data_IF_233251509059
#
_entry.id   IF_233251509059
#
_cell.length_a   1.000
_cell.length_b   1.000
_cell.length_c   1.000
_cell.angle_alpha   90.00
_cell.angle_beta   90.00
_cell.angle_gamma   90.00
#
_symmetry.space_group_name_H-M   'P 1'
#
loop_
_entity.id
_entity.type
_entity.pdbx_description
1 polymer ?
#
# COMPACT_ATOMS: atom_id res chain seq x y z
N UNK A 1 6.61 25.19 1.49
CA UNK A 1 7.09 24.40 2.48
C UNK A 1 8.30 24.60 2.57
N UNK A 2 9.29 25.12 3.72
CA UNK A 2 10.58 25.31 3.78
C UNK A 2 11.30 23.77 4.41
N UNK A 3 11.15 22.75 3.07
CA UNK A 3 11.95 21.71 3.31
C UNK A 3 12.13 21.15 2.28
N UNK A 4 13.95 20.45 2.61
CA UNK A 4 14.83 19.61 1.32
C UNK A 4 14.63 18.39 1.36
N UNK A 5 14.47 18.10 0.38
CA UNK A 5 15.04 16.59 -0.10
C UNK A 5 15.55 15.54 0.73
N UNK A 6 16.01 15.01 1.29
CA UNK A 6 17.01 14.21 2.24
C UNK A 6 17.52 13.08 0.80
N UNK A 7 16.38 12.56 0.47
CA UNK A 7 16.51 11.44 -0.30
C UNK A 7 15.63 10.67 -0.87
N UNK A 8 15.47 9.31 -1.15
CA UNK A 8 14.61 8.75 -2.12
C UNK A 8 14.27 7.66 -1.85
N UNK A 9 13.71 6.56 -1.47
CA UNK A 9 14.18 5.17 -1.87
C UNK A 9 12.87 4.45 -1.74
N UNK A 10 12.94 3.52 -2.59
CA UNK A 10 11.77 2.64 -3.01
C UNK A 10 11.03 1.95 -1.66
N UNK A 11 9.88 2.12 -2.01
CA UNK A 11 8.80 1.45 -0.89
C UNK A 11 8.20 0.52 -0.46
N UNK A 12 8.90 -0.51 -1.75
CA UNK A 12 8.89 -2.26 -1.94
C UNK A 12 9.67 -2.46 -0.65
N UNK A 13 11.13 -1.99 -0.58
CA UNK A 13 12.45 -2.15 0.10
C UNK A 13 11.94 -1.36 1.63
N UNK A 14 11.37 -0.54 1.75
CA UNK A 14 11.38 0.45 3.41
C UNK A 14 10.28 -0.51 4.14
N UNK A 15 8.86 -1.32 3.21
CA UNK A 15 8.11 -2.16 3.55
C UNK A 15 8.25 -3.21 4.40
N UNK A 16 9.63 -3.71 3.64
CA UNK A 16 10.30 -4.97 3.55
C UNK A 16 11.07 -4.72 5.25
N UNK A 17 11.47 -3.84 5.04
CA UNK A 17 12.87 -3.37 6.31
C UNK A 17 11.72 -3.73 7.68
N UNK A 18 10.72 -3.07 7.44
CA UNK A 18 10.09 -2.81 8.81
C UNK A 18 9.18 -4.16 8.73
N UNK A 19 8.42 -4.56 8.20
CA UNK A 19 7.44 -5.41 8.22
C UNK A 19 8.24 -7.09 8.17
N UNK A 20 8.78 -7.61 8.01
CA UNK A 20 10.07 -8.39 7.97
C UNK A 20 10.78 -8.95 9.06
N UNK A 21 10.68 -10.16 9.83
CA UNK A 21 11.34 -10.73 10.87
C UNK A 21 12.73 -10.64 10.17
N UNK A 22 13.88 -10.99 11.21
CA UNK A 22 15.09 -11.51 10.56
C UNK A 22 15.02 -12.45 10.18
N UNK A 23 14.54 -13.48 10.58
CA UNK A 23 14.93 -14.95 9.58
C UNK A 23 13.67 -15.04 8.45
N UNK A 24 13.20 -14.78 8.16
CA UNK A 24 12.10 -14.36 7.24
C UNK A 24 13.30 -13.44 6.06
N UNK A 25 14.02 -12.80 6.30
CA UNK A 25 15.09 -11.80 5.79
C UNK A 25 16.09 -12.55 5.20
N UNK A 26 16.16 -13.82 5.75
CA UNK A 26 17.55 -14.69 6.12
C UNK A 26 17.33 -15.85 4.95
N UNK A 27 16.71 -16.32 5.46
CA UNK A 27 15.87 -17.24 4.61
C UNK A 27 15.05 -17.47 3.45
N UNK A 28 14.68 -16.45 2.71
CA UNK A 28 13.91 -15.99 1.52
C UNK A 28 12.63 -15.63 1.86
N UNK A 29 12.27 -14.23 1.76
CA UNK A 29 11.20 -13.76 1.95
C UNK A 29 10.48 -13.13 1.03
N UNK A 30 9.19 -12.50 0.92
CA UNK A 30 8.59 -11.68 -0.01
C UNK A 30 7.89 -10.88 0.71
N UNK A 31 7.76 -9.13 0.46
CA UNK A 31 6.91 -8.41 1.08
C UNK A 31 5.99 -8.25 0.16
N UNK A 32 5.04 -8.28 0.29
CA UNK A 32 3.93 -7.61 -0.35
C UNK A 32 3.28 -6.33 0.21
N UNK A 33 3.31 -5.12 -0.05
CA UNK A 33 3.09 -3.45 0.25
C UNK A 33 1.29 -3.04 -0.48
N UNK A 34 0.49 -3.84 0.09
CA UNK A 34 -0.59 -3.24 -0.35
C UNK A 34 -1.08 -1.52 -0.11
N UNK A 35 -0.49 -0.96 -1.02
CA UNK A 35 -0.54 0.50 -1.02
C UNK A 35 -2.39 0.96 -1.64
N UNK A 36 -2.39 2.46 -2.01
CA UNK A 36 -3.50 3.02 -2.51
C UNK A 36 -3.83 3.15 -4.04
N UNK A 37 -2.59 3.23 -4.67
CA UNK A 37 -2.59 3.28 -6.07
C UNK A 37 -2.09 2.10 -7.03
N UNK A 38 -1.04 1.19 -5.42
CA UNK A 38 -0.13 0.43 -6.40
C UNK A 38 0.23 -0.83 -5.64
N UNK A 39 0.30 -1.84 -5.00
CA UNK A 39 1.01 -3.36 -4.47
C UNK A 39 2.07 -3.38 -4.79
N UNK A 40 3.25 -2.55 -4.06
CA UNK A 40 4.38 -3.10 -4.31
C UNK A 40 4.68 -4.44 -3.97
N UNK A 41 5.92 -5.02 -4.84
CA UNK A 41 6.68 -6.16 -4.06
C UNK A 41 8.12 -6.19 -3.75
N UNK A 42 8.57 -7.07 -3.00
CA UNK A 42 10.04 -6.85 -2.31
C UNK A 42 10.57 -8.53 -2.26
N UNK A 43 11.81 -9.23 -2.85
CA UNK A 43 12.05 -10.69 -1.73
C UNK A 43 13.30 -10.12 -1.78
N UNK A 44 13.62 -10.95 -0.70
CA UNK A 44 14.48 -10.85 0.43
C UNK A 44 15.13 -11.96 0.64
N UNK A 45 16.56 -12.25 0.60
CA UNK A 45 17.49 -13.60 1.01
C UNK A 45 18.90 -13.06 1.05
N UNK A 46 18.91 -13.46 2.47
CA UNK A 46 20.54 -13.63 3.67
C UNK A 46 20.39 -12.02 3.45
N UNK A 47 19.68 -11.40 3.72
CA UNK A 47 19.40 -10.07 4.24
C UNK A 47 19.34 -8.89 3.50
N UNK A 48 19.50 -9.07 2.52
CA UNK A 48 19.73 -8.18 1.31
C UNK A 48 18.30 -8.69 0.20
N UNK A 49 18.04 -7.09 -0.13
CA UNK A 49 16.74 -7.50 -1.04
C UNK A 49 17.49 -7.79 -2.80
N UNK A 50 16.81 -8.73 -3.00
CA UNK A 50 17.22 -9.29 -4.48
C UNK A 50 16.32 -9.67 -5.39
N UNK A 51 15.42 -8.98 -5.38
CA UNK A 51 13.94 -8.66 -6.36
C UNK A 51 13.07 -7.23 -5.57
N UNK A 52 12.88 -6.71 -6.82
CA UNK A 52 11.72 -5.55 -6.81
C UNK A 52 10.90 -5.26 -7.80
N UNK A 53 9.52 -5.35 -7.87
CA UNK A 53 8.28 -5.16 -8.88
C UNK A 53 7.55 -4.51 -8.17
N UNK A 54 6.31 -3.67 -8.78
CA UNK A 54 5.50 -3.37 -8.63
C UNK A 54 3.52 -4.12 -9.38
N UNK A 55 2.49 -4.40 -9.21
CA UNK A 55 1.44 -4.12 -10.01
C UNK A 55 0.80 -3.05 -9.52
N UNK A 56 0.65 -2.75 -10.93
CA UNK A 56 -0.41 -1.24 -11.05
C UNK A 56 -1.66 -1.14 -10.13
N UNK A 57 -1.88 -1.89 -9.11
CA UNK A 57 -3.45 -1.80 -8.77
C UNK A 57 -3.41 -1.72 -7.38
N UNK A 58 -4.33 -1.11 -6.71
CA UNK A 58 -4.18 -0.80 -5.14
C UNK A 58 -5.48 -0.96 -4.54
N UNK A 59 -5.59 -0.47 -2.92
CA UNK A 59 -6.60 -0.14 -2.51
C UNK A 59 -7.37 0.96 -3.00
N UNK A 60 -7.12 2.09 -4.35
CA UNK A 60 -7.79 3.16 -4.99
C UNK A 60 -8.71 2.39 -5.92
N UNK A 61 -8.45 1.18 -6.55
CA UNK A 61 -9.11 0.48 -7.47
C UNK A 61 -10.24 -0.26 -6.79
N UNK A 62 -9.41 -0.73 -5.77
CA UNK A 62 -11.26 -1.49 -4.70
C UNK A 62 -11.80 -0.06 -4.94
N UNK A 63 -11.48 0.78 -4.13
CA UNK A 63 -12.36 1.92 -3.79
C UNK A 63 -13.41 2.92 -5.06
N UNK A 64 -12.90 2.72 -6.38
CA UNK A 64 -13.50 2.79 -7.57
C UNK A 64 -14.28 1.65 -7.79
N UNK A 65 -13.78 0.91 -8.18
CA UNK A 65 -15.04 -0.39 -7.90
C UNK A 65 -16.06 -0.04 -7.25
N UNK A 66 -16.52 0.43 -5.93
CA UNK A 66 -17.15 0.30 -5.40
C UNK A 66 -17.93 1.79 -5.57
N UNK A 67 -17.20 2.69 -6.34
CA UNK A 67 -17.45 4.39 -6.22
C UNK A 67 -18.38 3.75 -7.45
N UNK A 68 -18.20 3.12 -8.66
CA UNK A 68 -18.89 2.80 -10.02
C UNK A 68 -19.63 1.49 -9.12
N UNK A 69 -19.73 1.01 -9.03
CA UNK A 69 -20.89 -0.39 -9.02
C UNK A 69 -21.97 -0.01 -8.07
N UNK A 70 -21.54 0.89 -6.52
CA UNK A 70 -22.77 1.34 -6.16
C UNK A 70 -23.79 2.73 -6.30
N UNK A 71 -22.79 3.75 -7.44
CA UNK A 71 -22.78 4.74 -8.13
C UNK A 71 -23.15 6.05 -6.95
N UNK A 72 -21.92 6.11 -5.75
CA UNK A 72 -21.46 6.83 -4.63
C UNK A 72 -20.22 7.90 -5.37
N UNK A 73 -20.16 8.83 -4.44
CA UNK A 73 -18.34 9.60 -4.51
C UNK A 73 -17.72 8.80 -3.90
N UNK A 74 -16.37 8.95 -4.54
CA UNK A 74 -15.05 7.70 -4.22
C UNK A 74 -15.14 7.80 -2.72
N UNK A 75 -15.37 9.47 -1.99
CA UNK A 75 -15.05 9.75 -0.37
C UNK A 75 -15.95 8.89 0.42
N UNK A 76 -17.42 8.14 -0.06
CA UNK A 76 -18.50 7.80 0.13
C UNK A 76 -17.99 6.28 0.52
N UNK A 77 -17.53 5.68 -0.85
CA UNK A 77 -16.88 4.62 -1.09
C UNK A 77 -15.89 4.22 -0.43
N UNK A 78 -14.61 5.16 -0.40
CA UNK A 78 -13.59 4.60 0.81
C UNK A 78 -13.89 4.15 2.38
N UNK A 79 -15.00 5.30 2.86
CA UNK A 79 -15.50 5.06 3.97
C UNK A 79 -15.94 4.02 3.90
N UNK A 80 -17.26 3.58 3.00
CA UNK A 80 -17.97 1.90 3.12
C UNK A 80 -16.52 1.03 3.38
N UNK A 81 -15.74 1.10 1.92
CA UNK A 81 -14.60 0.00 2.25
C UNK A 81 -13.80 -0.19 3.65
N UNK A 82 -13.70 0.78 4.45
CA UNK A 82 -12.80 0.77 5.45
C UNK A 82 -13.76 0.37 6.55
N UNK A 83 -14.98 0.64 6.92
CA UNK A 83 -16.35 0.30 8.04
C UNK A 83 -16.81 -1.17 7.79
N UNK A 84 -17.04 -1.23 6.48
CA UNK A 84 -17.16 -2.59 5.90
C UNK A 84 -17.06 -3.74 5.45
N UNK A 85 -15.55 -3.29 4.87
CA UNK A 85 -15.13 -4.40 3.61
C UNK A 85 -14.51 -5.57 4.08
N UNK A 86 -14.57 -6.36 2.99
CA UNK A 86 -14.17 -7.79 3.52
C UNK A 86 -13.80 -8.69 1.97
N UNK A 87 -13.00 -9.14 2.14
CA UNK A 87 -12.55 -10.38 1.43
C UNK A 87 -13.46 -11.67 1.21
N UNK A 88 -14.46 -11.79 2.10
CA UNK A 88 -15.48 -13.12 2.47
C UNK A 88 -16.54 -13.32 3.12
N UNK A 89 -17.61 -13.28 2.34
CA UNK A 89 -18.95 -13.45 2.94
C UNK A 89 -19.18 -14.47 3.22
N UNK A 90 -20.09 -13.71 4.29
CA UNK A 90 -20.77 -15.52 5.70
C UNK A 90 -22.09 -14.97 5.34
N UNK A 91 -23.45 -15.73 5.73
CA UNK A 91 -24.97 -15.71 5.46
C UNK A 91 -25.07 -14.89 6.92
N UNK A 92 -24.01 -14.19 7.90
CA UNK A 92 -24.61 -13.29 8.50
C UNK A 92 -24.20 -11.69 7.74
N UNK A 93 -23.69 -11.62 6.69
CA UNK A 93 -23.25 -10.84 6.18
C UNK A 93 -24.82 -9.90 5.04
N UNK A 94 -25.20 -10.79 5.02
CA UNK A 94 -26.52 -10.86 4.09
C UNK A 94 -27.75 -9.90 5.04
N UNK A 95 -27.72 -9.95 6.41
CA UNK A 95 -28.19 -9.38 6.87
C UNK A 95 -27.90 -7.83 7.28
N UNK A 96 -26.26 -7.81 7.33
CA UNK A 96 -26.33 -6.15 7.84
C UNK A 96 -26.34 -5.26 6.16
N UNK A 97 -27.16 -4.52 6.61
CA UNK A 97 -27.64 -3.49 5.28
C UNK A 97 -27.00 -1.91 5.93
N UNK A 98 -26.20 -1.12 4.48
CA UNK A 98 -25.25 -0.12 4.92
C UNK A 98 -25.68 0.71 3.96
N UNK A 99 -26.31 1.62 4.39
CA UNK A 99 -26.95 2.87 3.88
C UNK A 99 -25.62 3.54 3.05
N UNK A 100 -26.47 4.01 1.67
CA UNK A 100 -26.11 4.55 0.69
C UNK A 100 -26.23 5.49 0.17
N UNK A 101 -27.46 6.03 0.33
CA UNK A 101 -28.13 7.08 0.31
C UNK A 101 -27.70 8.14 0.89
N UNK A 102 -28.50 9.34 0.66
CA UNK A 102 -27.72 11.21 1.36
C UNK A 102 -26.65 11.97 0.45
N UNK A 103 -27.43 13.12 -0.19
CA UNK A 103 -26.46 13.97 0.08
C UNK A 103 -27.10 15.22 -0.70
N UNK A 104 -27.99 14.66 -1.92
CA UNK A 104 -29.07 15.41 -2.87
C UNK A 104 -30.50 16.47 -2.11
N UNK A 105 -30.81 15.47 -0.93
CA UNK A 105 -32.02 16.37 -0.08
C UNK A 105 -33.51 15.90 -1.06
N UNK A 106 -32.85 14.76 -1.64
CA UNK A 106 -34.37 13.70 -2.39
C UNK A 106 -34.50 12.31 -1.77
N UNK A 107 -35.77 12.65 -0.96
CA UNK A 107 -36.41 11.45 -0.25
C UNK A 107 -36.37 10.06 -1.05
N UNK A 108 -36.82 10.01 -2.21
CA UNK A 108 -36.23 8.77 -3.07
C UNK A 108 -35.40 8.25 -3.22
N UNK A 109 -34.17 9.21 -3.26
CA UNK A 109 -32.46 8.68 -3.59
C UNK A 109 -32.11 8.45 -2.18
N UNK A 110 -32.82 9.06 -1.16
CA UNK A 110 -32.01 8.95 0.54
C UNK A 110 -32.24 7.30 1.34
N UNK A 111 -33.28 6.75 0.70
CA UNK A 111 -33.25 5.23 1.23
C UNK A 111 -32.54 3.95 0.50
N UNK A 112 -31.62 4.09 -0.24
CA UNK A 112 -30.77 2.96 -0.52
C UNK A 112 -29.78 2.65 0.05
N UNK A 113 -30.15 1.22 0.03
CA UNK A 113 -28.71 0.29 1.25
C UNK A 113 -28.61 -1.05 0.19
N UNK A 114 -27.61 -1.58 0.66
CA UNK A 114 -26.88 -2.48 0.17
C UNK A 114 -26.88 -2.87 1.17
N UNK A 115 -26.36 -4.87 1.30
CA UNK A 115 -26.27 -6.15 2.16
C UNK A 115 -24.43 -5.57 1.87
N UNK A 116 -23.98 -5.80 3.00
CA UNK A 116 -22.72 -5.92 3.25
C UNK A 116 -21.97 -7.49 2.28
N UNK A 117 -23.12 -8.29 1.82
CA UNK A 117 -22.54 -9.58 0.67
C UNK A 117 -22.37 -8.97 -0.87
N UNK A 118 -23.12 -7.67 -0.90
CA UNK A 118 -23.00 -7.12 -2.49
C UNK A 118 -21.56 -6.37 -2.50
N UNK A 119 -21.71 -5.37 -1.64
CA UNK A 119 -20.50 -4.79 -0.85
C UNK A 119 -19.09 -5.96 -1.41
N UNK A 120 -18.91 -6.89 -0.56
CA UNK A 120 -17.85 -7.81 -0.62
C UNK A 120 -17.82 -8.24 -2.41
N UNK A 121 -18.89 -8.76 -2.96
CA UNK A 121 -19.28 -8.95 -4.23
C UNK A 121 -18.72 -8.24 -4.80
N UNK A 122 -18.28 -6.52 -4.63
CA UNK A 122 -17.53 -6.06 -5.45
C UNK A 122 -15.92 -5.90 -5.35
N UNK A 123 -15.69 -5.68 -3.75
CA UNK A 123 -14.50 -5.88 -3.05
C UNK A 123 -13.55 -7.05 -4.07
N UNK A 124 -14.18 -7.90 -3.72
CA UNK A 124 -13.51 -9.34 -3.63
C UNK A 124 -12.77 -9.86 -4.90
N UNK A 125 -13.72 -9.49 -6.24
CA UNK A 125 -12.72 -9.80 -7.85
C UNK A 125 -11.37 -8.61 -7.59
N UNK A 126 -11.90 -7.68 -7.31
CA UNK A 126 -10.40 -6.59 -7.56
C UNK A 126 -9.11 -7.06 -6.64
N UNK A 127 -9.31 -7.81 -5.51
CA UNK A 127 -8.62 -8.27 -4.65
C UNK A 127 -8.03 -9.42 -5.40
N UNK A 128 -8.62 -10.51 -5.98
CA UNK A 128 -8.19 -11.92 -6.78
C UNK A 128 -7.46 -11.42 -7.66
N UNK A 129 -8.00 -10.12 -8.64
CA UNK A 129 -6.81 -9.66 -9.74
C UNK A 129 -5.37 -8.97 -9.33
N UNK A 130 -5.45 -8.06 -8.20
CA UNK A 130 -4.29 -7.60 -7.74
C UNK A 130 -3.47 -9.05 -7.28
N UNK A 131 -3.90 -10.23 -6.63
CA UNK A 131 -3.53 -10.95 -5.26
C UNK A 131 -2.99 -12.10 -6.92
N UNK A 132 -3.59 -12.11 -8.01
CA UNK A 132 -2.68 -13.27 -9.39
C UNK A 132 -1.86 -12.51 -9.51
N UNK A 133 -1.94 -11.03 -10.40
CA UNK A 133 -1.61 -10.70 -10.91
C UNK A 133 0.25 -10.08 -9.96
N UNK A 134 0.38 -10.25 -8.77
CA UNK A 134 1.09 -10.30 -7.53
C UNK A 134 1.96 -11.82 -7.87
N UNK A 135 1.05 -13.28 -7.84
CA UNK A 135 1.35 -14.39 -8.42
C UNK A 135 2.04 -14.39 -9.36
N UNK A 136 1.99 -13.87 -10.45
CA UNK A 136 2.70 -14.18 -11.81
C UNK A 136 4.06 -13.50 -11.64
N UNK A 137 3.98 -12.19 -10.90
CA UNK A 137 5.51 -11.31 -10.77
C UNK A 137 6.11 -12.41 -9.28
N UNK A 138 5.41 -13.07 -8.84
CA UNK A 138 7.02 -14.00 -7.77
C UNK A 138 6.91 -15.24 -8.44
N UNK A 139 6.17 -15.54 -9.49
CA UNK A 139 6.73 -16.83 -10.31
C UNK A 139 7.87 -16.29 -10.85
N UNK A 140 7.55 -15.45 -11.81
CA UNK A 140 8.46 -15.32 -12.85
C UNK A 140 9.67 -14.43 -12.22
N UNK A 141 9.77 -14.00 -10.58
CA UNK A 141 10.83 -13.99 -9.96
C UNK A 141 11.84 -15.09 -9.66
N UNK A 142 11.50 -16.33 -9.78
CA UNK A 142 11.58 -17.76 -8.98
C UNK A 142 11.57 -17.79 -7.67
N UNK A 143 10.55 -16.84 -7.20
CA UNK A 143 10.58 -17.24 -5.37
C UNK A 143 9.96 -18.56 -4.85
N UNK A 144 9.00 -19.33 -5.80
CA UNK A 144 9.21 -20.97 -5.43
C UNK A 144 10.14 -21.45 -5.28
N UNK A 145 11.51 -20.96 -5.81
CA UNK A 145 12.96 -21.88 -4.75
C UNK A 145 13.74 -21.68 -3.91
N UNK A 146 12.82 -20.40 -3.23
CA UNK A 146 13.75 -19.81 -1.83
C UNK A 146 12.93 -21.05 -1.02
N UNK A 147 14.28 -21.01 0.40
CA UNK A 147 13.62 -22.04 1.09
C UNK A 147 12.47 -21.65 2.45
N UNK A 148 12.39 -20.46 1.96
CA UNK A 148 11.33 -20.21 3.44
C UNK A 148 9.73 -19.59 2.81
N UNK A 149 10.07 -19.26 1.55
CA UNK A 149 8.62 -18.96 0.53
C UNK A 149 7.97 -18.04 1.78
N UNK A 150 7.62 -17.50 2.42
CA UNK A 150 7.04 -16.56 3.47
C UNK A 150 6.54 -15.10 2.61
N UNK A 151 5.34 -15.22 2.37
CA UNK A 151 4.88 -13.97 2.21
C UNK A 151 4.01 -12.96 3.27
N UNK A 152 4.98 -11.64 3.57
CA UNK A 152 4.26 -10.73 4.51
C UNK A 152 3.64 -9.66 3.88
N UNK A 153 1.96 -9.74 3.97
CA UNK A 153 1.09 -8.93 3.29
C UNK A 153 1.19 -7.46 4.04
N UNK A 154 1.53 -6.23 3.86
CA UNK A 154 1.78 -4.96 4.39
C UNK A 154 0.64 -3.94 3.83
N UNK A 155 0.85 -2.62 4.09
CA UNK A 155 0.27 -1.49 3.54
C UNK A 155 -0.98 -1.20 3.95
N UNK A 156 -1.47 -0.64 3.54
CA UNK A 156 -3.47 -0.11 4.24
C UNK A 156 -4.22 -0.85 3.70
N UNK A 157 -4.00 -0.87 1.98
CA UNK A 157 -4.71 -2.21 1.58
C UNK A 157 -4.71 -3.77 2.45
N UNK A 158 -4.00 -4.32 3.02
CA UNK A 158 -3.62 -5.68 3.71
C UNK A 158 -4.58 -5.90 4.60
N UNK A 159 -5.58 -4.34 5.04
CA UNK A 159 -5.93 -4.25 6.48
C UNK A 159 -7.78 -5.29 6.04
N UNK A 160 -7.87 -5.18 4.80
CA UNK A 160 -9.23 -5.80 4.16
C UNK A 160 -9.64 -7.19 5.29
N UNK A 161 -10.80 -7.17 5.89
CA UNK A 161 -11.15 -8.67 6.55
C UNK A 161 -10.65 -9.81 6.24
N UNK A 162 -10.59 -11.25 6.07
CA UNK A 162 -10.44 -12.29 5.50
C UNK A 162 -9.12 -12.13 4.45
N UNK A 163 -8.60 -10.88 4.09
CA UNK A 163 -7.43 -10.74 2.97
C UNK A 163 -6.94 -11.90 3.16
N UNK A 164 -6.28 -12.21 4.35
CA UNK A 164 -5.37 -12.84 4.97
C UNK A 164 -5.67 -14.85 4.22
N UNK A 165 -6.84 -15.10 4.51
CA UNK A 165 -7.25 -16.35 3.80
C UNK A 165 -7.62 -16.37 2.53
N UNK A 166 -7.78 -15.39 1.92
CA UNK A 166 -7.63 -14.95 0.30
C UNK A 166 -6.39 -14.95 -0.45
N UNK A 167 -5.66 -14.25 0.54
CA UNK A 167 -4.02 -14.53 0.00
C UNK A 167 -3.42 -15.71 -0.01
N UNK A 168 -3.72 -16.82 1.52
CA UNK A 168 -3.25 -17.56 1.28
C UNK A 168 -3.62 -19.11 0.63
N UNK A 169 -4.83 -18.89 -0.49
CA UNK A 169 -6.05 -19.59 -1.63
C UNK A 169 -4.43 -19.10 -2.57
N UNK A 170 -4.56 -17.85 -2.65
CA UNK A 170 -4.30 -17.89 -4.35
C UNK A 170 -2.30 -17.62 -4.48
N UNK A 171 -1.55 -17.21 -3.39
CA UNK A 171 -0.31 -16.90 -3.30
C UNK A 171 0.13 -18.89 -2.71
N UNK A 172 -0.67 -19.38 -1.70
CA UNK A 172 0.38 -20.14 -0.89
C UNK A 172 -0.17 -19.96 0.58
N UNK A 173 0.23 -21.17 1.27
CA UNK A 173 -0.02 -21.73 2.53
C UNK A 173 0.91 -20.69 3.93
N UNK A 174 1.92 -20.07 3.16
CA UNK A 174 2.92 -19.38 3.88
C UNK A 174 2.72 -18.29 4.11
N UNK A 175 1.66 -17.50 4.23
CA UNK A 175 1.27 -15.95 3.76
C UNK A 175 0.79 -15.25 5.52
N UNK A 176 1.37 -14.20 6.06
CA UNK A 176 0.59 -13.65 7.05
C UNK A 176 0.90 -12.10 6.90
N UNK A 177 0.11 -11.47 7.47
CA UNK A 177 -0.08 -9.65 7.74
C UNK A 177 1.37 -9.62 8.84
N UNK A 178 2.04 -8.91 8.08
CA UNK A 178 3.18 -7.80 8.82
C UNK A 178 2.72 -6.51 9.35
N UNK A 179 3.39 -6.15 10.12
CA UNK A 179 3.10 -4.89 10.88
C UNK A 179 4.65 -4.13 11.18
N UNK A 180 4.58 -2.93 11.12
CA UNK A 180 6.35 -2.17 11.48
C UNK A 180 6.46 -2.87 12.95
N UNK A 181 7.97 -3.40 13.29
CA UNK A 181 8.93 -3.75 14.15
C UNK A 181 9.99 -3.45 14.08
N UNK A 182 10.46 -3.62 15.46
CA UNK A 182 11.85 -2.80 15.97
C UNK A 182 11.70 -1.34 16.23
N UNK A 183 10.73 -1.02 16.56
CA UNK A 183 10.51 0.81 17.11
C UNK A 183 10.14 0.68 18.26
N UNK A 184 11.07 0.78 19.52
CA UNK A 184 10.63 0.91 20.85
C UNK A 184 9.90 2.31 20.96
N UNK A 185 8.43 2.27 21.70
CA UNK A 185 8.11 3.61 22.37
C UNK A 185 7.05 4.11 20.60
N UNK A 186 6.82 3.17 19.71
CA UNK A 186 5.94 3.47 18.84
C UNK A 186 4.83 3.59 19.12
N UNK A 187 3.84 4.83 18.33
CA UNK A 187 2.45 5.08 19.13
C UNK A 187 1.60 3.94 18.60
N UNK A 188 0.81 3.22 19.61
CA UNK A 188 -0.21 1.94 18.81
C UNK A 188 -0.61 2.62 17.77
N UNK A 189 -1.02 3.87 17.49
CA UNK A 189 -1.58 4.42 15.75
C UNK A 189 -0.93 3.79 14.86
N UNK A 190 0.71 4.46 15.09
CA UNK A 190 1.32 3.50 14.06
C UNK A 190 1.71 2.39 14.10
N UNK A 191 1.30 1.87 14.83
CA UNK A 191 1.64 -0.10 14.69
C UNK A 191 1.09 -0.71 13.61
N UNK A 192 -0.40 -0.08 12.82
CA UNK A 192 -0.78 -0.83 11.67
C UNK A 192 0.17 -1.44 10.67
N UNK A 193 0.08 -1.76 9.46
CA UNK A 193 0.55 -2.42 8.58
C UNK A 193 0.66 -0.91 7.67
N UNK A 194 -0.64 -0.39 7.68
CA UNK A 194 -0.27 1.18 6.64
C UNK A 194 1.03 1.97 7.10
N UNK A 195 1.84 2.24 8.12
CA UNK A 195 2.53 2.71 8.28
C UNK A 195 3.80 1.96 7.79
N UNK A 196 3.93 0.91 7.46
CA UNK A 196 5.31 -0.26 7.20
C UNK A 196 6.25 0.84 6.30
N UNK A 197 5.64 1.46 4.98
CA UNK A 197 6.67 2.19 4.15
C UNK A 197 7.13 3.39 5.34
N UNK A 198 6.77 4.45 5.75
CA UNK A 198 6.73 5.40 6.66
C UNK A 198 7.87 5.03 8.49
N UNK A 199 7.42 4.03 8.86
CA UNK A 199 8.17 3.36 9.34
C UNK A 199 9.82 2.96 9.06
N UNK A 200 9.57 2.01 7.70
CA UNK A 200 11.05 1.68 7.06
C UNK A 200 11.54 2.93 6.51
N UNK A 201 11.08 3.92 6.35
CA UNK A 201 12.20 4.65 5.98
C UNK A 201 12.32 5.57 6.73
N UNK A 202 12.30 5.71 8.38
CA UNK A 202 12.66 6.22 9.49
C UNK A 202 13.52 5.10 10.29
N UNK A 203 13.42 3.98 10.05
CA UNK A 203 14.45 3.19 10.25
C UNK A 203 15.93 2.77 9.46
N UNK A 204 15.69 3.55 7.98
CA UNK A 204 16.47 3.41 7.06
C UNK A 204 17.84 4.95 7.53
N UNK A 205 16.48 6.64 7.87
CA UNK A 205 17.40 6.83 7.52
C UNK A 205 18.18 7.36 9.14
N UNK A 206 18.27 6.45 10.46
CA UNK A 206 18.31 6.31 11.91
C UNK A 206 19.45 5.34 11.66
N UNK A 207 19.36 3.89 10.89
CA UNK A 207 20.73 3.48 10.57
C UNK A 207 20.52 2.93 9.12
N UNK A 208 21.72 4.45 8.74
CA UNK A 208 22.32 4.15 6.99
C UNK A 208 23.34 2.97 6.92
N UNK A 209 22.58 1.91 6.11
CA UNK A 209 23.14 1.35 5.62
C UNK A 209 24.28 1.57 4.44
N UNK A 210 25.17 1.27 4.30
CA UNK A 210 26.88 1.84 3.67
C UNK A 210 25.85 1.30 2.28
N UNK A 211 25.02 0.80 2.05
CA UNK A 211 25.16 0.82 0.36
C UNK A 211 23.98 2.06 -0.38
N UNK A 212 24.13 3.14 -0.15
CA UNK A 212 23.59 4.07 -0.34
C UNK A 212 23.94 4.17 -1.63
N UNK A 213 23.19 4.05 -2.47
CA UNK A 213 23.47 3.86 -4.66
C UNK A 213 22.81 5.18 -4.53
N UNK A 214 24.27 5.69 -4.76
CA UNK A 214 24.90 7.47 -5.18
C UNK A 214 24.27 7.54 -6.36
N UNK A 215 22.72 7.25 -6.97
CA UNK A 215 22.13 7.20 -7.93
C UNK A 215 22.36 9.46 -8.17
N UNK A 216 23.17 9.68 -8.96
CA UNK A 216 22.75 11.52 -9.10
C UNK A 216 21.56 11.42 -9.82
N UNK A 217 20.60 11.83 -8.88
CA UNK A 217 19.33 12.15 -9.47
C UNK A 217 19.56 13.09 -10.51
N UNK A 218 19.13 12.99 -11.64
CA UNK A 218 19.28 14.29 -12.25
C UNK A 218 18.15 15.01 -11.78
N UNK A 219 18.79 16.00 -10.62
CA UNK A 219 18.03 17.23 -10.48
C UNK A 219 18.04 17.73 -11.12
N UNK A 220 16.14 17.87 -11.95
CA UNK A 220 16.78 18.98 -13.27
C UNK A 220 16.28 20.21 -12.13
N UNK A 221 17.76 20.56 -13.21
CA UNK A 221 18.59 21.90 -12.95
C UNK A 221 17.24 23.42 -12.59
N UNK A 222 16.22 22.81 -11.63
CA UNK A 222 15.25 24.50 -11.28
C UNK A 222 16.79 25.49 -11.71
N UNK A 223 16.75 26.15 -13.11
CA UNK A 223 17.73 27.18 -12.99
C UNK A 223 17.53 27.98 -11.84
N UNK A 224 18.68 27.73 -11.53
CA UNK A 224 19.43 28.51 -9.94
C UNK A 224 18.91 30.21 -10.67
N UNK A 225 17.83 30.60 -9.98
CA UNK A 225 17.54 31.88 -10.18
C UNK A 225 18.74 33.04 -10.09
N UNK A 226 19.46 33.14 -11.99
CA UNK A 226 20.18 33.76 -11.57
C UNK A 226 20.01 35.39 -11.59
N UNK A 227 21.12 35.94 -11.09
CA UNK A 227 21.17 37.31 -10.13
C UNK A 227 21.45 38.03 -11.86
N UNK A 228 20.87 37.86 -12.78
CA UNK A 228 20.39 39.08 -13.54
C UNK A 228 19.03 39.45 -13.86
N UNK A 229 18.03 38.57 -13.03
CA UNK A 229 16.48 38.95 -12.39
C UNK A 229 17.06 40.02 -11.40
N UNK A 230 17.64 39.58 -10.41
CA UNK A 230 17.91 40.47 -9.34
C UNK A 230 18.66 42.37 -9.43
N UNK A 231 19.18 42.12 -10.44
CA UNK A 231 20.14 43.60 -11.12
C UNK A 231 18.99 43.91 -12.14
N UNK A 232 18.22 43.37 -12.47
CA UNK A 232 17.18 44.11 -13.53
C UNK A 232 15.94 44.56 -13.00
N UNK A 233 15.47 44.14 -11.92
CA UNK A 233 15.21 44.26 -10.74
C UNK A 233 15.43 45.86 -9.84
N UNK A 234 16.84 45.93 -10.18
CA UNK A 234 17.59 47.43 -8.86
C UNK A 234 17.24 47.99 -10.09
N UNK A 235 17.82 47.83 -11.26
CA UNK A 235 17.89 48.58 -12.38
C UNK A 235 16.59 49.25 -12.75
N UNK A 236 15.07 48.75 -12.60
CA UNK A 236 14.42 49.06 -12.76
C UNK A 236 13.69 49.64 -11.70
N UNK A 237 13.89 49.92 -10.67
CA UNK A 237 12.77 50.36 -9.07
C UNK A 237 13.99 51.05 -8.82
N UNK A 238 14.95 51.68 -8.40
CA UNK A 238 16.02 52.46 -7.76
C UNK A 238 16.95 52.82 -9.04
#
# INVERSE_FOLDING_TARGET
CDLELAGVVSSAYVSGLSSLIEDEQELGAACVDMGGGATSLSIFLKKHMIYADTVRMGGDHVTNDISLGLQIPATKAERIKTFYGGAHATSMDDRERIEIGGDTGDYDRDSRSVSRTELIGIIKPRIEEILEDVRSRLDAAGFEHLPSQQIVLTGGGSQIPGLDALASRILGQQVRLGRPLRVHGLPQATTGPGFSAAVGLCLMAANPQDEWWDFDMPSDRHPVRSMARTVKWFRDNW
#
